data_IF_989347440488
#
_entry.id   IF_989347440488
#
_cell.length_a   1.000
_cell.length_b   1.000
_cell.length_c   1.000
_cell.angle_alpha   90.00
_cell.angle_beta   90.00
_cell.angle_gamma   90.00
#
_symmetry.space_group_name_H-M   'P 1'
#
loop_
_entity.id
_entity.type
_entity.pdbx_description
1 polymer ?
#
# COMPACT_ATOMS: atom_id res chain seq x y z
N UNK A 1 -1.83 -22.58 -5.50
CA UNK A 1 -3.04 -21.72 -5.33
C UNK A 1 -2.21 -20.35 -4.10
N UNK A 2 -2.74 -19.00 -4.85
CA UNK A 2 -2.86 -17.83 -3.77
C UNK A 2 -3.22 -17.64 -2.94
N UNK A 3 -3.40 -17.60 -1.85
CA UNK A 3 -4.36 -17.21 -0.85
C UNK A 3 -3.86 -15.99 -0.37
N UNK A 4 -5.68 -15.32 -0.57
CA UNK A 4 -5.68 -14.19 -0.04
C UNK A 4 -6.87 -13.92 0.91
N UNK A 5 -6.58 -13.33 1.70
CA UNK A 5 -7.90 -13.22 3.22
C UNK A 5 -7.88 -11.65 3.30
N UNK A 6 -8.97 -11.35 2.88
CA UNK A 6 -9.88 -9.80 3.22
C UNK A 6 -9.38 -8.83 3.98
N UNK A 7 -9.22 -9.35 4.99
CA UNK A 7 -8.68 -8.58 6.15
C UNK A 7 -7.19 -8.60 6.51
N UNK A 8 -6.19 -9.77 6.03
CA UNK A 8 -4.89 -9.73 6.56
C UNK A 8 -4.12 -9.56 5.08
N UNK A 9 -4.61 -9.90 3.67
CA UNK A 9 -3.45 -9.66 2.33
C UNK A 9 -3.13 -8.15 2.31
N UNK A 10 -2.38 -7.56 2.19
CA UNK A 10 -1.72 -6.15 1.83
C UNK A 10 -2.39 -6.07 0.01
N UNK A 11 -2.54 -4.86 -0.16
CA UNK A 11 -2.95 -4.70 -1.70
C UNK A 11 -2.21 -3.23 -2.37
N UNK A 12 -1.17 -3.90 -3.10
CA UNK A 12 -0.22 -3.26 -3.39
C UNK A 12 -0.80 -2.83 -5.01
N UNK A 13 -1.18 -1.17 -5.37
CA UNK A 13 -1.61 -1.05 -6.18
C UNK A 13 -0.69 -0.17 -7.24
N UNK A 14 -0.20 -0.34 -8.42
CA UNK A 14 0.93 0.63 -9.04
C UNK A 14 0.25 1.12 -10.79
N UNK A 15 0.44 1.91 -10.91
CA UNK A 15 0.20 2.60 -12.10
C UNK A 15 0.67 1.11 -13.23
N UNK A 16 -0.87 1.09 -13.81
CA UNK A 16 -0.41 0.45 -15.10
C UNK A 16 -0.26 0.75 -16.75
N UNK A 17 0.42 1.90 -16.71
CA UNK A 17 1.29 1.92 -18.28
C UNK A 17 2.58 1.96 -17.94
N UNK A 18 3.27 0.95 -19.01
CA UNK A 18 4.51 0.48 -18.94
C UNK A 18 5.28 1.30 -18.43
N UNK A 19 5.53 2.60 -18.89
CA UNK A 19 6.62 3.64 -18.28
C UNK A 19 6.65 3.81 -17.02
N UNK A 20 5.55 3.54 -16.25
CA UNK A 20 5.02 3.74 -14.63
C UNK A 20 5.61 2.48 -14.23
N UNK A 21 5.10 1.14 -14.69
CA UNK A 21 5.48 0.10 -14.20
C UNK A 21 7.00 -0.01 -14.01
N UNK A 22 7.92 0.19 -14.99
CA UNK A 22 9.20 0.34 -15.22
C UNK A 22 9.52 0.98 -14.38
N UNK A 23 9.27 2.47 -13.42
CA UNK A 23 9.65 3.28 -12.93
C UNK A 23 8.95 2.89 -11.43
N UNK A 24 8.31 2.88 -11.27
CA UNK A 24 7.68 1.93 -9.69
C UNK A 24 7.41 0.70 -9.25
N UNK A 25 7.42 0.08 -10.14
CA UNK A 25 7.78 -1.24 -10.43
C UNK A 25 8.58 -2.06 -9.10
N UNK A 26 9.47 -1.24 -9.10
CA UNK A 26 10.78 -1.57 -8.06
C UNK A 26 10.39 -1.48 -6.72
N UNK A 27 9.85 -0.30 -6.57
CA UNK A 27 9.85 -0.01 -5.57
C UNK A 27 8.59 -0.46 -4.90
N UNK A 28 7.35 -1.05 -5.80
CA UNK A 28 6.87 -1.79 -5.35
C UNK A 28 7.36 -2.71 -4.73
N UNK A 29 8.22 -3.86 -5.53
CA UNK A 29 8.46 -4.75 -4.82
C UNK A 29 9.74 -4.43 -3.57
N UNK A 30 9.89 -3.72 -3.30
CA UNK A 30 10.56 -3.92 -2.05
C UNK A 30 9.79 -3.16 -1.35
N UNK A 31 8.48 -2.53 -1.27
CA UNK A 31 7.75 -2.52 -0.55
C UNK A 31 6.80 -4.21 -0.01
N UNK A 32 6.38 -4.66 -0.78
CA UNK A 32 6.60 -5.83 -0.55
C UNK A 32 7.13 -6.92 -0.12
N UNK A 33 8.33 -6.82 -0.31
CA UNK A 33 9.35 -7.87 0.32
C UNK A 33 9.22 -7.39 1.79
N UNK A 34 9.21 -5.54 2.35
CA UNK A 34 8.88 -5.30 3.55
C UNK A 34 8.04 -5.88 4.25
N UNK A 35 6.70 -5.68 3.56
CA UNK A 35 5.85 -6.80 4.29
C UNK A 35 5.79 -7.98 4.40
N UNK A 36 6.26 -8.70 3.54
CA UNK A 36 6.73 -9.80 3.79
C UNK A 36 7.28 -10.25 4.52
N UNK A 37 8.54 -9.65 4.59
CA UNK A 37 9.02 -9.91 6.20
C UNK A 37 9.04 -10.39 7.56
N UNK A 38 7.83 -8.87 7.70
CA UNK A 38 6.84 -8.80 8.41
C UNK A 38 6.15 -10.16 9.29
N UNK A 39 5.79 -10.74 8.00
CA UNK A 39 4.68 -11.83 8.39
C UNK A 39 4.57 -13.06 9.70
N UNK A 40 5.74 -12.94 9.59
CA UNK A 40 5.79 -14.20 10.76
C UNK A 40 5.24 -15.66 10.81
N UNK A 41 5.62 -15.96 9.30
CA UNK A 41 5.12 -17.54 8.75
C UNK A 41 3.61 -17.30 8.24
N UNK A 42 2.63 -16.75 8.84
CA UNK A 42 1.58 -16.23 8.47
C UNK A 42 1.38 -15.84 6.66
N UNK A 43 0.51 -17.36 6.50
CA UNK A 43 0.30 -17.45 4.82
C UNK A 43 -0.44 -16.76 4.32
N UNK A 44 -1.38 -16.05 4.83
CA UNK A 44 -2.37 -14.73 5.06
C UNK A 44 -1.75 -13.44 4.76
N UNK A 45 -0.58 -13.21 5.93
CA UNK A 45 0.01 -11.76 6.00
C UNK A 45 1.35 -11.53 5.06
N UNK A 46 0.71 -10.62 4.03
CA UNK A 46 1.61 -11.12 2.59
C UNK A 46 1.36 -9.65 1.75
N UNK A 47 1.84 -9.44 1.22
CA UNK A 47 1.24 -8.35 0.11
C UNK A 47 1.10 -8.89 -1.52
N UNK A 48 0.46 -8.68 -2.25
CA UNK A 48 0.20 -8.87 -3.80
C UNK A 48 0.31 -7.54 -4.06
N UNK A 49 1.02 -7.72 -5.44
CA UNK A 49 1.18 -6.30 -6.19
C UNK A 49 -0.02 -6.27 -7.49
N UNK A 50 -0.35 -5.51 -8.18
CA UNK A 50 -1.75 -5.30 -8.82
C UNK A 50 -1.53 -4.02 -9.47
N UNK A 51 -2.11 -3.95 -10.88
CA UNK A 51 -1.96 -2.85 -11.42
C UNK A 51 -3.30 -1.95 -11.35
N UNK A 52 -3.48 -0.59 -11.22
CA UNK A 52 -4.39 -0.04 -11.09
C UNK A 52 -5.36 -0.31 -11.82
N UNK A 53 -5.65 -0.64 -13.23
CA UNK A 53 -6.52 -1.26 -14.29
C UNK A 53 -7.10 -2.31 -13.80
N UNK A 54 -6.54 -3.58 -13.52
CA UNK A 54 -6.76 -4.61 -12.84
C UNK A 54 -7.70 -4.52 -11.20
N UNK A 55 -6.92 -3.41 -10.84
CA UNK A 55 -7.39 -3.13 -9.47
C UNK A 55 -9.24 -2.88 -9.13
N UNK A 56 -9.21 -1.84 -10.64
CA UNK A 56 -10.32 -1.48 -11.05
C UNK A 56 -11.84 -2.34 -11.26
N UNK A 57 -11.01 -3.09 -11.93
CA UNK A 57 -11.84 -4.65 -13.21
C UNK A 57 -12.02 -5.30 -11.59
N UNK A 58 -11.56 -5.94 -10.81
CA UNK A 58 -11.83 -6.95 -10.00
C UNK A 58 -11.95 -6.36 -8.15
N UNK A 59 -13.27 -6.32 -7.88
CA UNK A 59 -13.80 -6.00 -6.86
C UNK A 59 -13.70 -6.79 -5.71
N UNK A 60 -13.32 -8.07 -5.93
CA UNK A 60 -12.91 -8.98 -4.85
C UNK A 60 -11.77 -8.40 -3.99
N UNK A 61 -10.70 -7.65 -4.28
CA UNK A 61 -9.89 -7.06 -3.51
C UNK A 61 -9.89 -5.82 -2.57
N UNK A 62 -11.13 -4.95 -3.31
CA UNK A 62 -12.00 -3.52 -2.50
C UNK A 62 -11.61 -4.04 -1.09
N UNK A 63 -12.31 -5.06 -0.46
CA UNK A 63 -12.48 -5.30 0.98
C UNK A 63 -10.33 -4.76 1.91
N UNK A 64 -9.79 -5.13 1.04
CA UNK A 64 -8.41 -5.46 1.22
C UNK A 64 -8.31 -3.63 1.82
N UNK A 65 -7.09 -4.08 2.52
CA UNK A 65 -6.47 -2.83 3.51
C UNK A 65 -5.60 -2.69 1.79
N UNK A 66 -5.26 -1.38 1.39
CA UNK A 66 -4.39 -1.11 -0.10
C UNK A 66 -3.47 -0.17 0.45
N UNK A 67 -2.34 -0.06 -0.19
CA UNK A 67 -1.39 0.64 -0.05
C UNK A 67 -1.21 0.75 -2.11
N UNK A 68 -2.01 2.36 -2.20
CA UNK A 68 -1.27 3.04 -3.76
C UNK A 68 0.11 3.87 -3.50
N UNK A 69 0.65 3.14 -4.64
CA UNK A 69 2.36 3.43 -4.90
C UNK A 69 2.15 4.14 -6.09
N UNK A 70 2.45 5.77 -6.22
CA UNK A 70 2.60 6.70 -7.71
C UNK A 70 1.68 7.22 -7.27
N UNK A 71 1.68 8.82 -8.08
CA UNK A 71 0.48 9.95 -7.73
C UNK A 71 -0.49 10.13 -8.56
N UNK A 72 -0.98 10.79 -8.19
CA UNK A 72 -2.36 10.69 -9.05
C UNK A 72 -2.50 10.86 -10.69
N UNK A 73 -1.09 11.88 -11.40
CA UNK A 73 -1.05 11.72 -12.95
C UNK A 73 -0.50 9.82 -13.07
N UNK A 74 -0.07 9.22 -12.51
CA UNK A 74 0.16 8.32 -13.17
C UNK A 74 -0.16 6.68 -12.76
N UNK A 75 -0.98 6.75 -11.26
CA UNK A 75 -2.12 6.27 -10.87
C UNK A 75 -3.68 6.06 -10.37
N UNK A 76 -4.58 5.55 -11.04
CA UNK A 76 -5.84 5.54 -11.02
C UNK A 76 -6.21 6.05 -9.65
N UNK A 77 -5.91 5.11 -8.84
CA UNK A 77 -6.67 5.00 -7.72
C UNK A 77 -5.92 6.05 -6.66
N UNK A 78 -4.99 6.70 -7.01
CA UNK A 78 -4.22 7.56 -6.29
C UNK A 78 -5.31 9.26 -6.88
N UNK A 79 -5.41 9.00 -8.14
CA UNK A 79 -6.18 10.16 -8.28
C UNK A 79 -7.44 10.32 -7.97
N UNK A 80 -8.27 9.00 -7.35
CA UNK A 80 -9.53 8.81 -7.15
C UNK A 80 -9.56 9.07 -5.50
N UNK A 81 -8.32 8.69 -4.86
CA UNK A 81 -8.08 9.05 -3.41
C UNK A 81 -7.57 10.13 -2.98
N UNK A 82 -6.69 10.82 -3.11
CA UNK A 82 -5.94 11.49 -3.07
C UNK A 82 -6.36 13.16 -2.22
N UNK A 83 -7.36 13.75 -2.91
CA UNK A 83 -8.42 14.92 -2.42
C UNK A 83 -8.79 14.16 -1.36
N UNK A 84 -9.46 13.04 -0.80
CA UNK A 84 -10.38 12.73 0.51
C UNK A 84 -9.12 12.15 1.67
N UNK A 85 -7.98 11.77 1.64
CA UNK A 85 -7.19 11.21 1.95
C UNK A 85 -6.12 12.17 2.89
N UNK A 86 -6.30 11.96 3.85
CA UNK A 86 -5.37 13.03 4.93
C UNK A 86 -3.85 12.83 5.23
N UNK A 87 -3.41 13.84 4.87
CA UNK A 87 -1.86 13.97 4.32
C UNK A 87 -1.21 14.04 6.39
N UNK A 88 -0.32 12.95 6.26
CA UNK A 88 0.53 12.34 7.35
C UNK A 88 1.60 12.70 7.63
N UNK A 89 2.32 12.51 6.00
CA UNK A 89 4.04 13.54 5.88
C UNK A 89 4.08 13.67 4.82
N UNK A 90 4.93 14.74 4.48
CA UNK A 90 5.58 15.43 3.22
C UNK A 90 7.07 15.37 3.77
N UNK A 91 7.82 15.96 2.29
CA UNK A 91 9.32 16.41 2.41
C UNK A 91 9.68 16.86 1.31
N UNK A 92 10.13 18.00 1.48
CA UNK A 92 10.17 19.05 0.52
C UNK A 92 9.23 19.56 -0.73
N UNK A 93 8.06 19.07 -0.20
CA UNK A 93 6.54 19.06 -1.11
C UNK A 93 6.79 18.66 -2.71
N UNK A 94 7.75 17.52 -2.75
CA UNK A 94 7.74 16.74 -3.82
C UNK A 94 7.29 14.98 -2.95
N UNK A 95 7.55 14.93 -1.82
CA UNK A 95 6.67 13.42 -1.87
C UNK A 95 5.89 13.53 -0.26
N UNK A 96 4.96 12.91 -0.49
CA UNK A 96 3.84 12.83 0.05
C UNK A 96 3.51 11.63 0.79
N UNK A 97 3.01 11.02 1.77
CA UNK A 97 2.38 10.23 2.17
C UNK A 97 0.72 10.68 3.01
N UNK A 98 0.08 10.52 2.11
CA UNK A 98 -1.92 10.19 2.97
C UNK A 98 -1.96 8.70 3.22
N UNK A 99 -2.62 8.35 4.24
CA UNK A 99 -3.26 7.75 4.95
C UNK A 99 -4.45 7.98 5.72
N UNK A 100 -5.55 7.09 5.63
CA UNK A 100 -6.40 6.91 6.48
C UNK A 100 -6.86 5.49 6.96
N UNK A 101 -6.36 5.50 8.35
CA UNK A 101 -6.25 3.64 9.05
C UNK A 101 -7.94 3.86 9.65
N UNK A 102 -8.56 4.69 9.79
CA UNK A 102 -9.65 4.54 10.46
C UNK A 102 -11.15 3.71 9.76
N UNK A 103 -10.75 4.15 8.75
CA UNK A 103 -11.90 3.71 8.30
C UNK A 103 -11.75 2.44 7.09
N UNK A 104 -12.86 1.17 7.09
CA UNK A 104 -12.41 -0.13 6.43
C UNK A 104 -12.45 0.43 4.84
N UNK A 105 -11.87 -0.12 3.65
CA UNK A 105 -10.69 -0.55 4.00
C UNK A 105 -9.68 0.09 4.29
N UNK A 106 -8.97 0.07 4.96
CA UNK A 106 -7.39 1.20 5.48
C UNK A 106 -7.11 1.51 4.13
N UNK A 107 -6.12 2.58 4.16
CA UNK A 107 -5.58 2.45 2.57
C UNK A 107 -4.52 3.81 3.03
N UNK A 108 -3.42 3.66 2.31
CA UNK A 108 -2.25 4.65 2.44
C UNK A 108 -1.95 4.95 0.91
N UNK A 109 -1.76 6.24 1.11
CA UNK A 109 -1.02 6.70 -0.98
C UNK A 109 0.54 7.28 -0.54
N UNK A 110 1.36 6.63 -1.26
CA UNK A 110 3.17 6.97 -0.96
C UNK A 110 3.30 7.09 -2.69
N UNK A 111 3.13 8.94 -2.10
CA UNK A 111 3.60 9.36 -4.06
C UNK A 111 4.53 10.51 -3.79
N UNK A 112 5.33 10.73 -4.93
CA UNK A 112 5.80 12.38 -5.53
C UNK A 112 5.72 12.58 -6.61
N UNK A 113 6.24 13.79 -6.79
CA UNK A 113 6.22 14.19 -8.41
C UNK A 113 6.75 13.43 -9.41
N UNK A 114 7.96 12.65 -9.17
CA UNK A 114 8.88 11.36 -9.71
C UNK A 114 8.69 10.53 -9.28
N UNK A 115 9.43 9.28 -9.97
CA UNK A 115 10.05 8.18 -9.29
C UNK A 115 10.82 8.10 -8.05
N UNK A 116 11.41 9.09 -8.02
CA UNK A 116 12.20 9.17 -6.97
C UNK A 116 12.02 9.45 -5.98
N UNK A 117 10.77 10.61 -5.92
CA UNK A 117 9.64 11.07 -5.00
C UNK A 117 9.55 10.22 -4.57
N UNK A 118 8.72 9.52 -4.92
CA UNK A 118 7.61 8.06 -4.41
C UNK A 118 8.34 6.89 -4.15
N UNK A 119 10.03 6.92 -4.13
CA UNK A 119 10.96 5.74 -3.75
C UNK A 119 11.11 6.64 -2.12
N UNK A 120 10.98 7.42 -2.16
CA UNK A 120 11.23 8.11 -0.83
C UNK A 120 9.96 8.27 -0.02
N UNK A 121 8.93 9.00 -0.29
CA UNK A 121 7.83 8.53 0.40
C UNK A 121 7.37 6.98 0.76
N UNK A 122 7.92 5.82 -0.16
CA UNK A 122 7.99 4.39 0.66
C UNK A 122 8.71 4.02 1.85
N UNK A 123 10.06 4.88 1.43
CA UNK A 123 11.25 4.63 2.33
C UNK A 123 10.81 5.34 4.01
N UNK A 124 10.23 6.85 3.91
CA UNK A 124 9.59 6.91 4.80
C UNK A 124 8.74 6.15 5.36
N UNK A 125 8.01 5.26 4.52
CA UNK A 125 6.58 4.98 5.09
C UNK A 125 7.08 3.33 6.17
N UNK A 126 8.08 2.75 5.40
CA UNK A 126 8.96 2.00 6.28
C UNK A 126 9.48 2.53 7.94
N UNK A 127 10.14 3.55 7.55
CA UNK A 127 11.54 4.12 8.29
C UNK A 127 10.53 4.59 9.40
N UNK A 128 9.50 5.40 9.19
CA UNK A 128 8.88 6.30 10.43
C UNK A 128 7.63 5.69 11.06
N UNK A 129 7.46 3.92 10.60
CA UNK A 129 7.05 3.62 11.19
C UNK A 129 5.33 3.36 11.10
N UNK A 130 5.30 3.84 9.99
CA UNK A 130 3.77 3.82 9.43
C UNK A 130 2.96 2.43 9.00
N UNK A 131 4.30 1.77 8.42
CA UNK A 131 3.46 1.04 7.78
C UNK A 131 3.79 -0.21 8.87
N UNK A 132 4.74 -0.25 9.82
CA UNK A 132 4.16 -0.90 10.97
C UNK A 132 3.04 -0.87 11.97
N UNK A 133 2.72 0.09 11.65
CA UNK A 133 1.21 1.33 12.41
C UNK A 133 0.44 0.28 11.61
N UNK A 134 -0.25 0.46 10.58
CA UNK A 134 -0.78 -0.46 9.43
C UNK A 134 -0.91 -1.78 9.85
N UNK A 135 0.08 -2.51 9.59
CA UNK A 135 0.04 -4.16 10.11
C UNK A 135 -0.35 -4.29 11.76
N UNK A 136 0.41 -3.58 12.53
CA UNK A 136 -0.48 -3.74 14.09
C UNK A 136 -2.12 -4.06 13.95
N UNK A 137 -2.70 -2.88 13.68
CA UNK A 137 -4.09 -2.63 13.44
C UNK A 137 -4.75 -3.91 12.51
N UNK A 138 -4.18 -4.24 11.27
CA UNK A 138 -4.30 -5.47 10.13
C UNK A 138 -4.18 -7.13 10.50
N UNK A 139 -2.67 -6.93 11.20
CA UNK A 139 -2.84 -8.26 11.78
C UNK A 139 -2.70 -8.33 13.14
N UNK A 140 -3.82 -8.48 13.82
CA UNK A 140 -4.12 -8.64 14.90
C UNK A 140 -3.69 -9.81 15.77
N UNK A 141 -3.43 -9.98 16.64
CA UNK A 141 -3.25 -10.90 17.85
C UNK A 141 -3.83 -11.98 18.27
N UNK A 142 -4.43 -13.25 17.79
CA UNK A 142 -5.36 -13.57 17.61
C UNK A 142 -5.33 -14.49 18.76
N UNK A 143 -4.05 -15.14 20.05
CA UNK A 143 -4.15 -15.77 21.18
C UNK A 143 -5.50 -15.33 22.08
N UNK A 144 -6.34 -14.90 22.29
CA UNK A 144 -7.24 -14.36 23.03
C UNK A 144 -8.40 -15.77 22.72
N UNK A 145 -8.20 -16.36 21.45
CA UNK A 145 -9.25 -17.12 20.72
C UNK A 145 -9.10 -18.78 21.36
N UNK A 146 -7.30 -18.64 22.22
CA UNK A 146 -6.59 -19.43 22.77
C UNK A 146 -7.26 -20.20 23.82
N UNK A 147 -7.74 -19.03 24.71
CA UNK A 147 -7.63 -19.23 26.21
C UNK A 147 -8.57 -19.90 26.56
#
# INVERSE_FOLDING_TARGET
MKLIDPSETVVIVVGSDARVEERDGPTARRLKEEIDQRSDGQSFRRAVIVTDAWYVEHEVLHPNPTIVVGGPGVNRMAGAWSQGTSLLWSRDRRAFLQADYESEPKRALLWGGDAEATMVAVQAFVSQGFLDDLLRRIWRFRTEVYV
#
